data_IF_813146196506
#
_entry.id   IF_813146196506
#
_cell.length_a   1.000
_cell.length_b   1.000
_cell.length_c   1.000
_cell.angle_alpha   90.00
_cell.angle_beta   90.00
_cell.angle_gamma   90.00
#
_symmetry.space_group_name_H-M   'P 1'
#
loop_
_entity.id
_entity.type
_entity.pdbx_description
1 polymer ?
#
# COMPACT_ATOMS: atom_id res chain seq x y z
N UNK A 1 -4.08 13.67 3.87
CA UNK A 1 -3.50 14.51 4.34
C UNK A 1 -2.39 14.52 4.90
N UNK A 2 -1.70 15.22 5.95
CA UNK A 2 -0.27 15.11 6.17
C UNK A 2 -0.14 14.14 7.14
N UNK A 3 1.24 13.59 7.15
CA UNK A 3 1.92 12.19 7.76
C UNK A 3 2.08 12.24 9.37
N UNK A 4 3.00 13.41 9.40
CA UNK A 4 3.39 13.65 10.95
C UNK A 4 2.46 14.27 12.29
N UNK A 5 2.53 13.35 13.37
CA UNK A 5 2.08 13.76 14.58
C UNK A 5 1.04 13.12 15.05
N UNK A 6 0.40 11.87 13.32
CA UNK A 6 -0.83 10.94 13.58
C UNK A 6 -0.50 9.41 13.82
N UNK A 7 -1.33 8.97 14.87
CA UNK A 7 -0.62 7.47 15.26
C UNK A 7 -1.48 6.54 13.72
N UNK A 8 -1.19 5.55 13.68
CA UNK A 8 -1.55 4.64 12.62
C UNK A 8 -3.27 4.29 12.57
N UNK A 9 -4.07 4.35 13.50
CA UNK A 9 -5.21 4.34 13.32
C UNK A 9 -5.86 4.90 12.19
N UNK A 10 -5.24 6.32 11.66
CA UNK A 10 -5.21 7.62 11.17
C UNK A 10 -5.00 7.25 9.31
N UNK A 11 -5.88 6.86 8.76
CA UNK A 11 -6.06 6.31 7.28
C UNK A 11 -5.79 6.82 6.39
N UNK A 12 -5.04 9.00 6.81
CA UNK A 12 -4.11 9.44 6.24
C UNK A 12 -2.56 9.44 5.98
N UNK A 13 -2.08 8.20 7.26
CA UNK A 13 -0.73 7.84 7.23
C UNK A 13 -1.06 6.38 6.83
N UNK A 14 -1.49 5.23 7.55
CA UNK A 14 -1.79 3.67 6.97
C UNK A 14 -2.75 3.51 5.90
N UNK A 15 -3.41 4.00 5.48
CA UNK A 15 -3.75 4.29 4.18
C UNK A 15 -2.66 4.12 2.87
N UNK A 16 -2.05 5.75 3.29
CA UNK A 16 -0.87 5.84 2.20
C UNK A 16 0.09 5.05 2.26
N UNK A 17 0.47 4.58 3.52
CA UNK A 17 1.43 3.76 3.55
C UNK A 17 1.47 2.12 2.91
N UNK A 18 0.73 1.57 3.11
CA UNK A 18 -0.56 0.42 2.70
C UNK A 18 -0.12 1.17 0.79
N UNK A 19 -0.77 1.92 0.72
CA UNK A 19 -0.78 2.43 -1.42
C UNK A 19 0.43 2.27 -1.88
N UNK A 20 1.37 2.86 -1.10
CA UNK A 20 2.86 2.47 -1.52
C UNK A 20 3.37 1.06 -1.56
N UNK A 21 3.13 0.49 -0.22
CA UNK A 21 3.61 -1.04 -0.32
C UNK A 21 2.91 -2.22 -1.97
N UNK A 22 1.66 -2.06 -1.84
CA UNK A 22 0.65 -2.34 -2.85
C UNK A 22 1.60 -2.00 -4.39
N UNK A 23 1.46 -0.70 -4.55
CA UNK A 23 2.19 0.24 -5.85
C UNK A 23 3.61 -0.81 -6.12
N UNK A 24 4.24 -0.70 -5.14
CA UNK A 24 5.64 -1.07 -5.08
C UNK A 24 5.71 -2.49 -5.10
N UNK A 25 4.77 -3.29 -4.75
CA UNK A 25 4.48 -5.10 -4.86
C UNK A 25 4.24 -5.04 -6.65
N UNK A 26 3.34 -4.17 -7.00
CA UNK A 26 2.60 -4.29 -8.46
C UNK A 26 3.66 -4.06 -9.18
N UNK A 27 4.72 -3.24 -9.17
CA UNK A 27 5.47 -3.28 -9.86
C UNK A 27 7.19 -4.03 -9.60
N UNK A 28 7.51 -4.32 -8.97
CA UNK A 28 8.17 -5.33 -8.23
C UNK A 28 7.90 -6.65 -8.54
N UNK A 29 6.61 -7.17 -8.66
CA UNK A 29 6.12 -8.00 -9.78
C UNK A 29 6.10 -8.56 -10.84
N UNK A 30 6.69 -7.24 -11.81
CA UNK A 30 6.60 -6.95 -13.18
C UNK A 30 5.55 -6.70 -13.54
N UNK A 31 4.54 -6.14 -13.43
CA UNK A 31 3.06 -6.41 -13.09
C UNK A 31 2.66 -4.87 -14.16
N UNK A 32 3.41 -3.99 -14.00
CA UNK A 32 3.61 -2.86 -14.39
C UNK A 32 4.81 -2.01 -14.22
N UNK A 33 4.93 -0.63 -15.28
CA UNK A 33 6.45 -0.29 -15.00
C UNK A 33 6.22 0.89 -14.34
N UNK A 34 5.26 1.38 -14.25
CA UNK A 34 4.29 2.09 -13.37
C UNK A 34 3.06 2.08 -12.73
N UNK A 35 2.80 2.26 -11.32
CA UNK A 35 1.11 1.97 -10.75
C UNK A 35 1.53 2.95 -10.08
N UNK A 36 -0.28 3.45 -10.35
CA UNK A 36 -1.20 4.45 -8.85
C UNK A 36 -1.60 3.07 -8.46
N UNK A 37 -1.99 4.02 -6.94
CA UNK A 37 -2.84 3.33 -6.54
C UNK A 37 -4.06 3.59 -5.16
N UNK A 38 -5.27 3.84 -5.50
CA UNK A 38 -6.12 5.26 -4.56
C UNK A 38 -6.98 4.45 -3.97
N UNK A 39 -7.22 4.65 -2.98
CA UNK A 39 -8.19 3.98 -1.58
C UNK A 39 -8.98 4.80 -1.12
N UNK A 40 -10.36 5.16 -1.01
CA UNK A 40 -11.27 5.64 -0.21
C UNK A 40 -11.64 4.64 1.24
N UNK A 41 -11.75 5.69 2.09
CA UNK A 41 -12.47 4.80 3.09
C UNK A 41 -13.36 5.88 3.53
N UNK A 42 -14.50 5.33 4.10
CA UNK A 42 -15.91 5.43 4.86
C UNK A 42 -15.55 5.71 6.13
N UNK A 43 -15.79 6.97 7.20
CA UNK A 43 -15.78 6.58 8.36
C UNK A 43 -16.80 6.15 9.23
N UNK A 44 -16.20 4.92 9.92
CA UNK A 44 -16.76 3.85 10.78
C UNK A 44 -16.95 2.53 9.52
N UNK A 45 -16.62 2.38 8.51
CA UNK A 45 -16.68 1.45 7.68
C UNK A 45 -15.08 0.50 7.73
N UNK A 46 -15.13 -0.68 8.06
CA UNK A 46 -13.75 -1.03 7.88
C UNK A 46 -12.91 -1.49 6.48
N UNK A 47 -14.05 -1.76 5.78
CA UNK A 47 -13.80 -1.97 4.42
C UNK A 47 -13.20 -0.68 3.39
N UNK A 48 -12.72 -0.72 2.04
CA UNK A 48 -12.28 0.61 1.80
C UNK A 48 -13.86 0.50 0.79
N UNK A 49 -14.10 1.11 0.44
CA UNK A 49 -15.58 1.59 -0.08
C UNK A 49 -15.23 2.13 -1.74
N UNK A 50 -13.55 2.30 -1.84
CA UNK A 50 -13.21 2.24 -3.43
C UNK A 50 -11.98 1.61 -3.44
N UNK A 51 -11.23 0.91 -4.52
CA UNK A 51 -9.65 1.26 -4.78
C UNK A 51 -9.99 1.08 -6.41
N UNK A 52 -8.76 1.99 -6.84
CA UNK A 52 -8.61 2.21 -8.30
C UNK A 52 -6.99 1.72 -8.92
N UNK A 53 -6.67 1.17 -9.11
CA UNK A 53 -5.50 1.15 -10.20
C UNK A 53 -4.87 1.69 -11.36
N UNK A 54 -4.33 2.14 -11.72
CA UNK A 54 -3.89 2.58 -12.86
C UNK A 54 -2.48 2.10 -13.55
N UNK A 55 -2.02 1.75 -14.16
CA UNK A 55 -0.98 1.55 -14.42
C UNK A 55 -0.31 2.39 -15.76
N UNK A 56 -0.51 3.49 -16.19
CA UNK A 56 -0.77 4.43 -17.61
C UNK A 56 -0.30 3.92 -18.56
N UNK A 57 -0.74 2.53 -18.88
CA UNK A 57 -0.29 2.01 -20.22
C UNK A 57 0.25 0.83 -20.20
N UNK A 58 1.40 1.09 -18.92
CA UNK A 58 2.36 -0.26 -18.87
C UNK A 58 1.72 -1.50 -18.58
N UNK A 59 1.02 -1.40 -17.92
CA UNK A 59 0.58 -2.80 -17.62
C UNK A 59 0.46 -4.49 -17.89
N UNK A 60 0.99 -5.42 -17.83
CA UNK A 60 0.83 -6.59 -18.36
C UNK A 60 -0.62 -7.02 -18.76
N UNK A 61 -1.42 -6.50 -17.78
CA UNK A 61 -3.14 -7.06 -17.61
C UNK A 61 -3.86 -5.83 -17.36
N UNK A 62 -5.03 -5.45 -18.07
CA UNK A 62 -5.99 -4.78 -17.41
C UNK A 62 -5.94 -4.19 -16.42
N UNK A 63 -5.93 -3.44 -15.79
CA UNK A 63 -6.38 -2.39 -14.73
C UNK A 63 -7.14 -3.01 -13.58
N UNK A 64 -8.25 -3.54 -13.79
CA UNK A 64 -9.16 -4.05 -13.44
C UNK A 64 -8.67 -5.44 -13.01
N UNK A 65 -7.69 -6.32 -13.75
CA UNK A 65 -7.90 -7.50 -13.24
C UNK A 65 -6.27 -7.20 -12.20
N UNK A 66 -5.42 -6.32 -12.09
CA UNK A 66 -4.30 -6.05 -11.18
C UNK A 66 -4.98 -5.36 -9.67
N UNK A 67 -6.34 -5.11 -10.21
CA UNK A 67 -7.37 -4.35 -8.95
C UNK A 67 -7.36 -5.48 -8.48
N UNK A 68 -7.96 -6.81 -8.94
CA UNK A 68 -8.97 -7.95 -8.21
C UNK A 68 -7.31 -8.37 -7.92
N UNK A 69 -6.67 -8.83 -8.42
CA UNK A 69 -5.18 -9.30 -7.62
C UNK A 69 -4.65 -8.48 -6.28
N UNK A 70 -4.75 -7.24 -6.41
CA UNK A 70 -4.50 -6.10 -5.26
C UNK A 70 -5.87 -6.47 -4.11
N UNK A 71 -6.94 -6.38 -4.13
CA UNK A 71 -7.82 -6.66 -3.52
C UNK A 71 -8.21 -8.31 -2.62
N UNK A 72 -7.15 -9.42 -3.45
CA UNK A 72 -7.21 -10.70 -3.31
C UNK A 72 -5.71 -11.26 -2.53
N UNK A 73 -4.78 -10.25 -2.31
CA UNK A 73 -3.46 -10.44 -1.58
C UNK A 73 -3.48 -9.52 -0.30
N UNK A 74 -4.16 -8.28 -0.50
CA UNK A 74 -3.64 -7.27 0.23
C UNK A 74 -5.11 -7.16 1.17
N UNK A 75 -5.57 -7.40 2.55
CA UNK A 75 -6.58 -6.97 3.85
C UNK A 75 -6.40 -5.68 3.70
N UNK A 76 -7.04 -4.85 2.70
CA UNK A 76 -7.12 -3.48 3.14
C UNK A 76 -8.00 -2.07 4.49
N UNK A 77 -8.32 -3.25 5.24
CA UNK A 77 -9.02 -2.56 5.99
C UNK A 77 -8.33 -2.25 7.09
N UNK A 78 -8.07 -0.92 7.86
CA UNK A 78 -7.35 -0.57 8.38
C UNK A 78 -6.75 -0.88 9.44
N UNK A 79 -6.90 -2.05 10.67
CA UNK A 79 -6.34 -2.71 11.75
C UNK A 79 -5.50 -4.13 10.90
N UNK A 80 -5.78 -4.20 9.78
CA UNK A 80 -5.17 -5.69 9.23
C UNK A 80 -3.88 -4.45 8.40
N UNK A 81 -4.32 -3.73 8.32
CA UNK A 81 -2.66 -3.22 7.37
C UNK A 81 -1.88 -2.52 8.53
N UNK A 82 -2.18 -1.71 9.60
CA UNK A 82 -1.53 -2.08 10.93
C UNK A 82 -0.83 -3.08 11.64
N UNK A 83 -1.13 -4.11 11.32
CA UNK A 83 -1.00 -5.44 11.67
C UNK A 83 0.49 -5.84 10.56
N UNK A 84 -0.35 -5.89 9.20
CA UNK A 84 0.44 -5.87 8.11
C UNK A 84 1.95 -5.63 8.10
N UNK A 85 1.62 -4.06 8.47
CA UNK A 85 3.08 -3.15 7.86
C UNK A 85 3.51 -3.23 9.93
N UNK A 86 2.89 -4.12 10.86
CA UNK A 86 3.93 -4.03 12.46
C UNK A 86 3.96 -2.43 12.30
N UNK A 87 2.79 -1.61 12.29
CA UNK A 87 3.25 -0.30 12.61
C UNK A 87 2.68 0.36 13.99
N UNK A 88 2.48 -0.10 15.05
CA UNK A 88 2.52 -0.17 16.56
C UNK A 88 3.72 -0.20 16.92
N UNK A 89 4.61 0.96 16.72
CA UNK A 89 5.98 0.87 17.12
C UNK A 89 6.22 2.05 16.67
N UNK A 90 7.37 2.67 17.79
CA UNK A 90 8.24 4.00 17.70
C UNK A 90 8.93 4.01 16.72
N UNK A 91 8.66 4.26 14.91
CA UNK A 91 9.59 4.23 13.96
C UNK A 91 9.46 5.23 13.03
N UNK A 92 8.08 6.29 13.75
CA UNK A 92 8.19 7.10 12.44
C UNK A 92 8.80 8.70 12.97
N UNK A 93 9.89 8.85 13.57
CA UNK A 93 10.61 9.66 14.07
C UNK A 93 11.49 9.87 12.41
N UNK A 94 12.26 8.80 12.05
CA UNK A 94 12.77 9.15 10.78
C UNK A 94 12.17 9.26 9.53
N UNK A 95 10.92 9.37 9.22
CA UNK A 95 10.34 9.39 8.06
C UNK A 95 9.54 10.87 7.94
N UNK A 96 10.21 11.68 9.26
CA UNK A 96 9.92 13.12 9.47
C UNK A 96 10.77 14.24 8.59
N UNK A 97 11.62 13.32 7.86
CA UNK A 97 12.91 13.97 7.20
C UNK A 97 13.21 13.49 5.94
N UNK A 98 13.82 13.41 4.45
CA UNK A 98 14.26 12.83 3.72
C UNK A 98 12.77 11.95 2.87
N UNK A 99 11.84 11.80 3.38
CA UNK A 99 10.77 11.42 2.76
C UNK A 99 10.58 10.22 3.12
N UNK A 100 9.09 9.90 3.11
CA UNK A 100 8.31 8.62 3.64
C UNK A 100 8.82 7.31 3.04
N UNK A 101 8.85 7.61 1.57
CA UNK A 101 8.90 6.71 0.65
C UNK A 101 10.55 6.61 -0.05
N UNK A 102 11.15 5.40 -0.60
CA UNK A 102 11.67 5.22 -1.42
C UNK A 102 13.43 4.86 -0.79
N UNK A 103 12.94 4.67 0.66
CA UNK A 103 13.89 4.47 1.62
C UNK A 103 13.94 3.02 2.38
N UNK A 104 14.54 1.96 1.73
CA UNK A 104 14.27 0.75 2.17
C UNK A 104 15.11 0.62 3.67
N UNK A 105 15.34 1.21 4.54
CA UNK A 105 15.20 0.71 6.01
C UNK A 105 14.70 -0.45 6.74
N UNK A 106 15.08 -0.74 7.54
CA UNK A 106 14.33 -1.83 8.59
C UNK A 106 13.01 -1.73 9.26
N UNK A 107 12.76 -0.66 9.49
CA UNK A 107 11.80 -0.09 10.09
C UNK A 107 10.49 0.71 9.09
N UNK A 108 11.37 0.40 7.69
CA UNK A 108 9.57 0.85 6.63
C UNK A 108 9.23 -0.22 5.81
N UNK A 109 8.25 -0.73 6.49
CA UNK A 109 8.04 -1.97 6.17
C UNK A 109 6.97 -1.87 5.23
N UNK A 110 6.55 -1.00 4.84
CA UNK A 110 5.88 -0.42 3.60
C UNK A 110 6.76 -0.47 1.97
N UNK A 111 8.19 -0.54 2.63
CA UNK A 111 9.05 -0.35 1.41
C UNK A 111 9.50 -1.96 1.03
N UNK A 112 8.89 -2.56 1.61
CA UNK A 112 8.90 -4.48 1.18
C UNK A 112 8.12 -4.67 -0.14
N UNK A 113 9.16 -5.92 -0.39
CA UNK A 113 8.22 -6.12 -1.79
C UNK A 113 7.80 -7.83 -1.50
N UNK A 114 7.75 -8.39 -0.43
CA UNK A 114 7.19 -9.69 -0.24
C UNK A 114 6.14 -9.85 -0.11
N UNK A 115 4.88 -9.26 -1.31
CA UNK A 115 3.97 -9.48 -2.09
C UNK A 115 3.86 -10.05 -3.09
N UNK A 116 4.95 -10.29 -3.58
CA UNK A 116 5.52 -10.57 -5.35
C UNK A 116 4.93 -11.99 -5.54
N UNK A 117 5.47 -12.84 -4.98
CA UNK A 117 4.66 -14.40 -5.33
C UNK A 117 3.57 -14.53 -4.84
N UNK A 118 2.79 -14.09 -3.90
CA UNK A 118 1.79 -13.59 -3.93
C UNK A 118 0.37 -12.92 -5.25
N UNK A 119 1.00 -11.84 -6.07
CA UNK A 119 0.38 -11.03 -6.77
C UNK A 119 0.31 -11.99 -7.86
N UNK A 120 1.54 -12.49 -8.14
CA UNK A 120 1.83 -13.60 -9.22
C UNK A 120 0.71 -14.73 -9.55
N UNK A 121 0.51 -15.27 -8.39
CA UNK A 121 -0.53 -16.02 -8.63
C UNK A 121 -1.86 -15.82 -8.08
N UNK A 122 -1.93 -14.55 -7.94
CA UNK A 122 -3.52 -13.99 -8.40
C UNK A 122 -3.94 -13.22 -9.18
N UNK A 123 -2.76 -13.53 -10.65
CA UNK A 123 -3.27 -12.89 -11.76
C UNK A 123 -3.35 -14.37 -12.96
#
# INVERSE_FOLDING_TARGET
GAFSGKDPSKVDRSGAYAMRWVAKNVVAAGLAERCEVQVAYAIGVAEPVGLYVETFGTGTRPDHEIAAAVRAVFDLRPAALIDALDLLRPIFAQTAVFGHFGRELPDFTWERTDRVEELGRAL
#
